data_IF_875162677597
#
_entry.id   IF_875162677597
#
_cell.length_a   1.000
_cell.length_b   1.000
_cell.length_c   1.000
_cell.angle_alpha   90.00
_cell.angle_beta   90.00
_cell.angle_gamma   90.00
#
_symmetry.space_group_name_H-M   'P 1'
#
loop_
_entity.id
_entity.type
_entity.pdbx_description
1 polymer ?
#
# COMPACT_ATOMS: atom_id res chain seq x y z
N UNK A 1 -44.47 -1.35 -23.76
CA UNK A 1 -45.06 -0.63 -23.61
C UNK A 1 -44.58 0.88 -23.89
N UNK A 2 -45.11 1.17 -24.81
CA UNK A 2 -44.86 2.76 -25.57
C UNK A 2 -44.44 4.14 -24.40
N UNK A 3 -42.84 4.12 -24.49
CA UNK A 3 -42.21 5.54 -23.84
C UNK A 3 -43.27 6.28 -24.23
N UNK A 4 -43.57 7.32 -23.43
CA UNK A 4 -44.02 8.34 -23.57
C UNK A 4 -42.96 9.71 -23.38
N UNK A 5 -42.88 10.23 -24.67
CA UNK A 5 -41.59 11.37 -25.47
C UNK A 5 -42.12 12.34 -25.26
N UNK A 6 -41.44 13.39 -24.68
CA UNK A 6 -42.01 15.26 -25.32
C UNK A 6 -40.87 15.36 -26.08
N UNK A 7 -40.86 16.85 -27.00
CA UNK A 7 -39.85 16.99 -27.86
C UNK A 7 -39.30 18.30 -27.28
N UNK A 8 -38.30 18.45 -26.86
CA UNK A 8 -37.30 19.67 -26.33
C UNK A 8 -36.46 20.19 -27.25
N UNK A 9 -36.67 21.30 -27.91
CA UNK A 9 -35.56 22.26 -29.00
C UNK A 9 -34.72 22.50 -27.88
N UNK A 10 -33.03 22.26 -28.19
CA UNK A 10 -32.45 23.35 -26.76
C UNK A 10 -31.12 23.16 -27.71
N UNK A 11 -30.67 24.42 -27.86
CA UNK A 11 -29.50 24.94 -28.46
C UNK A 11 -28.29 24.28 -27.82
N UNK A 12 -27.26 23.26 -28.65
CA UNK A 12 -25.85 23.35 -27.64
C UNK A 12 -24.81 23.62 -28.66
N UNK A 13 -23.59 24.63 -28.27
CA UNK A 13 -21.90 24.64 -28.17
C UNK A 13 -21.57 24.01 -29.56
N UNK A 14 -21.16 24.35 -31.06
CA UNK A 14 -20.76 23.43 -31.91
C UNK A 14 -19.71 22.14 -31.16
N UNK A 15 -18.76 22.22 -30.10
CA UNK A 15 -18.22 21.54 -29.75
C UNK A 15 -18.97 20.31 -28.91
N UNK A 16 -20.02 20.54 -28.19
CA UNK A 16 -20.89 19.49 -27.52
C UNK A 16 -21.72 18.86 -28.29
N UNK A 17 -21.90 19.66 -29.67
CA UNK A 17 -22.90 18.92 -30.50
C UNK A 17 -22.26 17.46 -31.43
N UNK A 18 -20.97 18.06 -31.11
CA UNK A 18 -20.14 16.91 -32.04
C UNK A 18 -19.84 15.93 -31.01
N UNK A 19 -19.66 16.14 -29.50
CA UNK A 19 -19.09 15.44 -28.58
C UNK A 19 -20.38 14.10 -28.56
N UNK A 20 -21.79 14.73 -28.53
CA UNK A 20 -22.82 13.89 -28.43
C UNK A 20 -23.04 13.11 -29.76
N UNK A 21 -22.76 13.83 -30.79
CA UNK A 21 -22.81 12.58 -31.97
C UNK A 21 -21.98 11.56 -31.56
N UNK A 22 -20.71 12.04 -31.32
CA UNK A 22 -19.51 10.97 -31.25
C UNK A 22 -19.77 9.69 -30.58
N UNK A 23 -20.39 9.99 -29.17
CA UNK A 23 -20.68 9.27 -28.25
C UNK A 23 -21.92 8.57 -28.78
N UNK A 24 -22.81 9.05 -29.08
CA UNK A 24 -24.11 8.02 -29.55
C UNK A 24 -23.64 7.19 -30.36
N UNK A 25 -22.70 7.51 -31.57
CA UNK A 25 -21.96 6.75 -32.79
C UNK A 25 -21.16 5.64 -32.06
N UNK A 26 -20.74 5.57 -31.01
CA UNK A 26 -19.74 4.81 -30.56
C UNK A 26 -20.47 4.18 -29.50
N UNK A 27 -21.40 4.54 -28.61
CA UNK A 27 -22.34 3.55 -27.81
C UNK A 27 -23.96 3.16 -28.78
N UNK A 28 -23.52 3.14 -30.22
CA UNK A 28 -24.80 2.88 -30.98
C UNK A 28 -26.20 2.77 -30.74
N UNK A 29 -26.76 4.04 -30.07
CA UNK A 29 -27.42 4.48 -29.82
C UNK A 29 -28.11 6.02 -30.25
N UNK A 30 -29.41 7.00 -30.13
CA UNK A 30 -29.95 7.56 -31.16
C UNK A 30 -29.45 9.29 -29.62
N UNK A 31 -28.96 9.96 -30.56
CA UNK A 31 -28.46 11.14 -29.71
C UNK A 31 -29.50 11.38 -28.57
N UNK A 32 -31.14 11.84 -29.08
CA UNK A 32 -32.14 11.98 -28.15
C UNK A 32 -32.13 10.34 -26.62
N UNK A 33 -31.66 9.16 -27.03
CA UNK A 33 -31.45 8.50 -25.97
C UNK A 33 -30.32 8.93 -25.16
N UNK A 34 -29.32 9.44 -25.96
CA UNK A 34 -28.24 9.14 -25.28
C UNK A 34 -27.95 10.79 -24.41
N UNK A 35 -28.91 11.79 -24.49
CA UNK A 35 -29.24 13.10 -23.98
C UNK A 35 -30.38 12.32 -22.59
N UNK A 36 -31.08 11.43 -23.27
CA UNK A 36 -32.54 11.23 -21.96
C UNK A 36 -31.12 10.48 -20.82
N UNK A 37 -30.22 9.39 -21.84
CA UNK A 37 -29.64 8.77 -20.17
C UNK A 37 -28.75 9.62 -19.35
N UNK A 38 -28.35 10.92 -20.17
CA UNK A 38 -27.24 11.72 -19.33
C UNK A 38 -28.36 12.35 -18.78
N UNK A 39 -29.34 12.96 -18.97
CA UNK A 39 -30.23 13.77 -18.02
C UNK A 39 -30.59 12.88 -16.77
N UNK A 40 -31.01 11.82 -17.07
CA UNK A 40 -31.40 10.75 -16.15
C UNK A 40 -30.39 10.22 -15.17
N UNK A 41 -29.15 10.52 -15.80
CA UNK A 41 -28.05 10.20 -14.48
C UNK A 41 -27.81 11.42 -13.95
N UNK A 42 -27.74 12.55 -14.67
CA UNK A 42 -27.66 13.74 -13.83
C UNK A 42 -28.78 14.36 -12.98
N UNK A 43 -29.76 13.90 -12.97
CA UNK A 43 -30.66 14.26 -12.36
C UNK A 43 -30.94 12.76 -11.23
N UNK A 44 -30.37 12.01 -11.22
CA UNK A 44 -30.46 10.88 -10.19
C UNK A 44 -29.68 11.27 -8.89
N UNK A 45 -30.37 11.62 -7.77
CA UNK A 45 -29.78 12.22 -6.48
C UNK A 45 -28.65 11.14 -5.96
N UNK A 46 -28.71 10.03 -6.65
CA UNK A 46 -27.97 8.53 -6.07
C UNK A 46 -26.76 8.76 -6.91
N UNK A 47 -26.32 9.36 -7.77
CA UNK A 47 -25.03 8.48 -8.67
C UNK A 47 -23.79 9.19 -8.36
N UNK A 48 -23.35 10.56 -7.99
CA UNK A 48 -21.94 11.07 -7.38
C UNK A 48 -22.11 9.99 -6.10
N UNK A 49 -23.20 10.70 -4.86
CA UNK A 49 -23.28 10.02 -3.39
C UNK A 49 -22.96 8.36 -3.64
N UNK A 50 -23.61 7.65 -4.07
CA UNK A 50 -23.46 6.27 -3.72
C UNK A 50 -21.26 5.40 -4.32
N UNK A 51 -20.86 7.02 -5.31
CA UNK A 51 -19.59 6.22 -5.71
C UNK A 51 -18.74 6.77 -4.48
N UNK A 52 -19.03 8.07 -4.05
CA UNK A 52 -18.53 9.08 -2.92
C UNK A 52 -18.49 7.83 -1.72
N UNK A 53 -19.58 7.90 -1.21
CA UNK A 53 -19.93 6.44 -0.28
C UNK A 53 -19.30 5.19 -0.58
N UNK A 54 -18.75 4.63 -1.52
CA UNK A 54 -18.12 3.33 -1.90
C UNK A 54 -16.63 3.37 -1.85
N UNK A 55 -16.34 4.70 -2.40
CA UNK A 55 -14.64 5.46 -2.38
C UNK A 55 -14.13 5.27 -0.66
N UNK A 56 -15.51 5.88 0.49
CA UNK A 56 -14.98 6.14 1.34
C UNK A 56 -14.86 4.57 1.96
N UNK A 57 -15.75 4.06 2.13
CA UNK A 57 -15.72 2.93 2.82
C UNK A 57 -14.49 1.84 2.29
N UNK A 58 -14.12 1.82 1.00
CA UNK A 58 -13.18 1.29 0.83
C UNK A 58 -11.27 2.15 1.29
N UNK A 59 -11.70 3.14 1.32
CA UNK A 59 -10.60 4.29 1.98
C UNK A 59 -10.57 3.54 3.51
N UNK A 60 -11.65 3.54 4.37
CA UNK A 60 -12.27 3.58 5.81
C UNK A 60 -11.24 1.73 5.97
N UNK A 61 -11.71 1.06 4.55
CA UNK A 61 -11.10 -0.54 5.27
C UNK A 61 -9.73 -0.51 5.10
N UNK A 62 -9.16 0.15 4.11
CA UNK A 62 -7.32 0.20 3.60
C UNK A 62 -6.95 0.95 4.91
N UNK A 63 -7.37 2.25 5.68
CA UNK A 63 -6.71 2.62 6.61
C UNK A 63 -6.12 1.36 7.85
N UNK A 64 -7.72 0.89 8.29
CA UNK A 64 -7.93 -0.01 8.93
C UNK A 64 -7.08 -1.42 8.50
N UNK A 65 -6.51 -1.86 7.95
CA UNK A 65 -5.65 -3.02 7.44
C UNK A 65 -4.41 -2.41 7.59
N UNK A 66 -3.94 -1.21 7.15
CA UNK A 66 -2.69 -0.41 7.37
C UNK A 66 -2.63 -0.57 8.61
N UNK A 67 -3.39 -0.28 9.49
CA UNK A 67 -3.29 0.19 11.20
C UNK A 67 -3.35 -1.64 12.38
N UNK A 68 -3.14 -2.42 11.62
CA UNK A 68 -3.01 -3.69 11.82
C UNK A 68 -2.06 -4.17 11.30
N UNK A 69 -1.49 -3.66 10.09
CA UNK A 69 0.12 -3.93 9.62
C UNK A 69 0.64 -3.71 10.79
N UNK A 70 0.29 -1.92 10.72
CA UNK A 70 1.97 -1.65 11.48
C UNK A 70 1.65 -1.98 12.97
N UNK A 71 0.46 -2.40 13.46
CA UNK A 71 0.28 -3.18 15.14
C UNK A 71 1.51 -3.90 14.84
N UNK A 72 0.77 -5.33 13.68
CA UNK A 72 2.25 -6.06 13.75
C UNK A 72 3.55 -5.83 13.74
N UNK A 73 4.16 -5.13 12.89
CA UNK A 73 4.96 -4.82 12.59
C UNK A 73 5.41 -4.44 14.00
N UNK A 74 5.02 -3.41 14.51
CA UNK A 74 5.73 -2.91 16.08
C UNK A 74 5.71 -4.18 17.09
N UNK A 75 4.80 -5.10 17.20
CA UNK A 75 4.63 -6.24 17.73
C UNK A 75 6.36 -7.48 17.23
N UNK A 76 6.54 -7.42 16.15
CA UNK A 76 7.42 -8.27 15.51
C UNK A 76 8.57 -7.23 16.10
N UNK A 77 9.17 -6.27 16.04
CA UNK A 77 9.81 -5.38 16.70
C UNK A 77 9.91 -5.48 17.96
N UNK A 78 9.42 -5.64 18.45
CA UNK A 78 9.43 -5.78 19.92
C UNK A 78 9.85 -6.76 20.32
N UNK A 79 9.23 -7.99 20.14
CA UNK A 79 9.44 -9.17 20.15
C UNK A 79 11.14 -9.58 19.46
N UNK A 80 11.57 -9.04 18.73
CA UNK A 80 12.81 -8.84 18.10
C UNK A 80 13.69 -8.77 19.11
N UNK A 81 13.36 -7.24 19.75
CA UNK A 81 14.59 -6.08 20.37
C UNK A 81 14.53 -7.43 21.67
N UNK A 82 13.49 -7.79 22.13
CA UNK A 82 13.63 -8.34 23.60
C UNK A 82 14.28 -10.05 23.88
N UNK A 83 14.27 -10.66 22.29
CA UNK A 83 14.63 -11.54 21.72
C UNK A 83 16.67 -11.26 21.87
N UNK A 84 16.88 -10.96 20.97
CA UNK A 84 18.06 -10.19 20.79
C UNK A 84 18.55 -9.74 22.11
N UNK A 85 18.13 -9.00 23.21
CA UNK A 85 18.50 -8.10 24.43
C UNK A 85 18.70 -9.81 25.47
N UNK A 86 17.80 -10.74 25.31
CA UNK A 86 17.87 -12.08 26.44
C UNK A 86 18.91 -13.27 26.08
N UNK A 87 18.81 -13.11 24.67
CA UNK A 87 19.95 -13.63 24.10
C UNK A 87 21.19 -13.06 24.41
N UNK A 88 21.94 -11.78 24.01
CA UNK A 88 22.63 -11.76 24.71
C UNK A 88 23.22 -11.31 25.93
N UNK A 89 22.65 -11.41 27.02
CA UNK A 89 22.83 -11.42 28.17
C UNK A 89 23.04 -13.11 28.74
N UNK A 90 21.76 -13.48 28.10
CA UNK A 90 21.63 -15.14 28.72
C UNK A 90 22.56 -16.45 27.83
N UNK A 91 23.19 -16.24 26.38
CA UNK A 91 23.94 -17.09 25.91
C UNK A 91 25.01 -17.37 26.29
N UNK A 92 26.41 -16.84 27.58
CA UNK A 92 27.19 -17.13 27.91
C UNK A 92 26.88 -18.69 29.10
N UNK A 93 27.47 -19.93 28.94
CA UNK A 93 26.93 -19.89 30.14
C UNK A 93 28.31 -20.30 31.06
N UNK A 94 27.45 -18.98 31.83
CA UNK A 94 28.33 -18.78 33.66
C UNK A 94 28.06 -19.56 34.47
N UNK A 95 29.37 -20.11 35.76
CA UNK A 95 28.93 -20.13 36.46
C UNK A 95 28.29 -19.64 37.45
N UNK A 96 27.39 -19.98 38.90
CA UNK A 96 27.10 -18.71 39.19
C UNK A 96 27.25 -17.63 39.83
N UNK A 97 28.62 -18.02 40.33
CA UNK A 97 29.28 -16.07 40.59
C UNK A 97 29.69 -15.15 39.47
N UNK A 98 29.25 -15.06 38.27
CA UNK A 98 29.93 -14.51 37.66
C UNK A 98 28.61 -13.73 36.70
N UNK A 99 27.73 -13.81 37.05
CA UNK A 99 25.98 -13.42 36.57
C UNK A 99 25.75 -11.85 36.37
N UNK A 100 26.52 -10.63 37.57
CA UNK A 100 26.50 -9.46 37.50
C UNK A 100 27.52 -9.31 36.62
N UNK A 101 28.60 -9.31 36.17
CA UNK A 101 29.79 -9.24 35.20
C UNK A 101 28.69 -9.62 33.74
N UNK A 102 28.60 -10.89 33.53
CA UNK A 102 27.52 -11.11 32.27
C UNK A 102 26.35 -10.13 32.02
N UNK A 103 25.45 -10.12 32.92
CA UNK A 103 24.87 -8.59 32.38
C UNK A 103 25.20 -7.59 32.31
N UNK A 104 26.41 -7.18 32.44
CA UNK A 104 26.97 -5.89 32.55
C UNK A 104 27.28 -6.30 31.15
N UNK A 105 27.88 -7.04 30.76
CA UNK A 105 28.47 -7.22 28.87
C UNK A 105 27.24 -7.56 28.36
N UNK A 106 26.37 -8.03 28.66
CA UNK A 106 24.88 -8.39 28.21
C UNK A 106 24.42 -6.83 27.36
N UNK A 107 24.63 -6.17 28.16
CA UNK A 107 23.96 -4.36 28.29
C UNK A 107 25.06 -3.50 27.77
N UNK A 108 25.90 -3.75 27.74
CA UNK A 108 27.34 -3.04 26.64
C UNK A 108 27.29 -3.43 24.92
N UNK A 109 27.02 -4.92 24.81
CA UNK A 109 26.96 -5.47 23.41
C UNK A 109 25.32 -4.98 23.16
N UNK A 110 24.15 -4.99 23.70
CA UNK A 110 22.97 -4.53 23.56
C UNK A 110 22.92 -3.07 22.76
N UNK A 111 23.11 -1.95 23.68
CA UNK A 111 23.75 -0.55 23.47
C UNK A 111 24.64 -0.93 21.68
N UNK A 112 25.72 -1.31 22.01
CA UNK A 112 26.73 -1.33 20.51
C UNK A 112 25.72 -2.08 19.51
N UNK A 113 24.82 -2.91 19.35
CA UNK A 113 24.13 -3.44 18.54
C UNK A 113 22.30 -2.49 18.19
N UNK A 114 22.32 -1.71 19.03
CA UNK A 114 21.54 -0.56 18.57
C UNK A 114 22.07 0.60 18.11
N UNK A 115 22.95 0.88 18.33
CA UNK A 115 24.30 2.50 17.74
C UNK A 115 24.37 1.34 15.88
N UNK A 116 24.36 0.43 15.88
CA UNK A 116 24.64 -0.61 14.44
C UNK A 116 24.04 -0.50 13.66
N UNK A 117 22.34 -0.55 14.39
CA UNK A 117 21.27 -0.82 13.70
C UNK A 117 20.45 0.39 13.44
N UNK A 118 20.84 1.64 14.50
CA UNK A 118 20.35 2.90 14.17
C UNK A 118 20.89 3.68 12.79
N UNK A 119 22.24 3.14 12.46
CA UNK A 119 23.42 3.89 11.49
C UNK A 119 23.57 3.04 10.57
N UNK A 120 22.70 1.77 10.26
CA UNK A 120 22.83 1.04 9.33
C UNK A 120 20.81 1.49 8.43
N UNK A 121 20.14 1.88 9.63
CA UNK A 121 18.70 2.49 9.08
C UNK A 121 18.78 3.84 8.35
N UNK A 122 20.04 4.69 9.15
CA UNK A 122 20.23 5.95 8.19
C UNK A 122 20.84 5.91 6.87
N UNK A 123 21.39 4.96 6.56
CA UNK A 123 22.37 4.84 5.64
C UNK A 123 20.94 4.02 4.34
N UNK A 124 20.14 3.94 4.93
CA UNK A 124 18.73 3.08 3.90
C UNK A 124 19.23 2.00 3.19
N UNK A 125 20.58 1.00 3.74
CA UNK A 125 20.79 0.04 2.93
C UNK A 125 19.50 -1.22 4.10
N UNK A 126 18.67 -1.29 3.18
CA UNK A 126 17.69 -2.49 3.72
C UNK A 126 18.06 -3.65 3.24
N UNK A 127 18.30 -4.88 4.56
CA UNK A 127 19.16 -5.85 4.66
C UNK A 127 18.15 -6.68 3.61
N UNK A 128 16.78 -6.80 2.91
CA UNK A 128 16.24 -6.90 1.92
C UNK A 128 17.04 -7.26 0.87
N UNK A 129 17.55 -5.88 0.47
CA UNK A 129 18.64 -5.20 -0.58
C UNK A 129 19.64 -6.16 -0.47
N UNK A 130 20.59 -6.33 0.17
CA UNK A 130 21.48 -7.18 0.76
C UNK A 130 20.83 -8.69 0.30
N UNK A 131 20.55 -9.28 0.55
CA UNK A 131 19.86 -10.82 0.73
C UNK A 131 19.34 -10.64 -0.82
N UNK A 132 18.60 -9.82 -1.55
CA UNK A 132 18.29 -9.92 -3.27
C UNK A 132 19.59 -9.69 -4.16
N UNK A 133 20.91 -9.08 -3.60
CA UNK A 133 21.61 -9.54 -4.46
C UNK A 133 22.52 -10.81 -4.13
N UNK A 134 22.58 -11.10 -3.01
CA UNK A 134 23.19 -12.50 -2.56
C UNK A 134 22.61 -13.73 -3.47
N UNK A 135 21.15 -13.38 -3.52
CA UNK A 135 20.72 -14.73 -4.01
C UNK A 135 20.66 -14.48 -5.95
N UNK A 136 21.06 -13.82 -6.70
CA UNK A 136 21.52 -13.52 -8.04
C UNK A 136 22.97 -14.22 -8.07
N UNK A 137 23.05 -15.11 -8.57
CA UNK A 137 24.58 -15.77 -8.62
C UNK A 137 25.63 -15.28 -9.75
N UNK A 138 26.82 -14.67 -8.92
CA UNK A 138 27.43 -14.47 -9.88
C UNK A 138 27.84 -16.19 -11.15
N UNK A 139 27.33 -14.91 -12.22
CA UNK A 139 27.33 -16.49 -13.71
C UNK A 139 28.60 -16.30 -13.71
N UNK A 140 29.03 -17.82 -13.29
CA UNK A 140 29.77 -18.93 -14.23
C UNK A 140 31.07 -17.70 -14.49
N UNK A 141 32.16 -17.32 -14.37
CA UNK A 141 33.50 -17.41 -14.85
C UNK A 141 33.96 -18.39 -15.34
N UNK A 142 33.63 -18.68 -16.43
CA UNK A 142 34.13 -20.37 -17.43
C UNK A 142 35.72 -20.12 -17.33
N UNK A 143 36.67 -21.14 -17.31
CA UNK A 143 38.22 -21.44 -17.85
C UNK A 143 38.34 -20.79 -18.62
N UNK A 144 38.99 -20.36 -19.39
CA UNK A 144 39.86 -20.37 -20.39
C UNK A 144 40.15 -21.54 -21.04
N UNK A 145 40.24 -22.40 -22.22
CA UNK A 145 40.77 -23.95 -23.03
C UNK A 145 40.61 -23.00 -24.26
#
# INVERSE_FOLDING_TARGET
MSRQTIRHTIRLAPGQSRQLSEFARMKRISQSDAVARALASYFSPDGSDRIEAAISRRLDRLTRQYDRAAWRSDVVAETLALFIRTWLIHTAPLPDEASASARAMGKARWESFVEALTRRLERGSHLSEEIARDIVPHGEDAPDA
#
